data_IF_270430920829
#
_entry.id   IF_270430920829
#
_cell.length_a   1.000
_cell.length_b   1.000
_cell.length_c   1.000
_cell.angle_alpha   90.00
_cell.angle_beta   90.00
_cell.angle_gamma   90.00
#
_symmetry.space_group_name_H-M   'P 1'
#
loop_
_entity.id
_entity.type
_entity.pdbx_description
1 polymer ?
#
# COMPACT_ATOMS: atom_id res chain seq x y z
N UNK A 1 22.57 11.67 -10.86
CA UNK A 1 22.89 11.18 -11.99
C UNK A 1 21.96 10.57 -12.60
N UNK A 2 22.62 10.57 -13.77
CA UNK A 2 21.52 9.72 -15.09
C UNK A 2 22.17 7.79 -15.13
N UNK A 3 23.37 8.05 -13.87
CA UNK A 3 23.81 6.23 -13.72
C UNK A 3 22.57 5.93 -12.46
N UNK A 4 22.41 6.85 -11.32
CA UNK A 4 21.46 6.46 -10.63
C UNK A 4 20.35 6.16 -10.72
N UNK A 5 19.58 6.92 -11.66
CA UNK A 5 18.46 6.51 -12.58
C UNK A 5 18.66 5.05 -13.05
N UNK A 6 19.16 5.35 -13.78
CA UNK A 6 19.11 3.81 -14.36
C UNK A 6 19.38 2.66 -13.54
N UNK A 7 20.39 2.74 -12.68
CA UNK A 7 20.58 1.66 -11.27
C UNK A 7 18.77 1.45 -10.95
N UNK A 8 18.50 2.19 -10.48
CA UNK A 8 17.33 2.21 -10.14
C UNK A 8 16.00 1.56 -10.96
N UNK A 9 16.05 1.79 -12.03
CA UNK A 9 15.31 0.97 -13.69
C UNK A 9 15.67 -0.46 -14.10
N UNK A 10 17.00 -0.87 -13.28
CA UNK A 10 17.73 -2.19 -13.68
C UNK A 10 16.99 -2.91 -12.55
N UNK A 11 17.08 -2.06 -10.84
CA UNK A 11 16.28 -2.85 -10.13
C UNK A 11 14.95 -3.27 -10.32
N UNK A 12 14.10 -2.45 -10.81
CA UNK A 12 12.88 -2.20 -11.10
C UNK A 12 12.61 -3.54 -12.09
N UNK A 13 13.02 -3.17 -13.33
CA UNK A 13 13.05 -4.79 -14.31
C UNK A 13 12.97 -6.18 -13.62
N UNK A 14 14.41 -6.22 -12.52
CA UNK A 14 14.14 -7.15 -11.87
C UNK A 14 13.65 -7.80 -11.20
N UNK A 15 12.82 -6.75 -10.40
CA UNK A 15 11.50 -7.07 -9.33
C UNK A 15 10.32 -7.52 -10.34
N UNK A 16 10.31 -6.75 -11.08
CA UNK A 16 8.77 -7.50 -12.42
C UNK A 16 9.32 -8.87 -12.75
N UNK A 17 10.29 -9.22 -12.96
CA UNK A 17 11.09 -10.49 -13.38
C UNK A 17 10.57 -11.40 -12.00
N UNK A 18 10.86 -11.18 -10.99
CA UNK A 18 10.38 -11.81 -9.85
C UNK A 18 8.79 -12.07 -9.84
N UNK A 19 8.06 -11.09 -9.46
CA UNK A 19 6.86 -10.90 -9.65
C UNK A 19 5.97 -12.04 -10.53
N UNK A 20 6.19 -11.96 -11.83
CA UNK A 20 6.12 -12.24 -12.84
C UNK A 20 6.23 -13.86 -12.91
N UNK A 21 7.64 -14.41 -12.46
CA UNK A 21 7.63 -15.31 -12.38
C UNK A 21 7.37 -16.33 -10.99
N UNK A 22 6.83 -15.53 -10.14
CA UNK A 22 5.78 -16.23 -8.66
C UNK A 22 4.69 -16.12 -9.44
N UNK A 23 4.10 -14.75 -10.22
CA UNK A 23 2.64 -15.37 -10.45
C UNK A 23 2.80 -16.50 -11.65
N UNK A 24 3.04 -17.02 -12.79
CA UNK A 24 3.38 -18.07 -13.68
C UNK A 24 3.80 -19.07 -12.35
N UNK A 25 4.25 -19.72 -11.26
CA UNK A 25 4.43 -20.17 -10.57
C UNK A 25 3.24 -20.52 -9.43
N UNK A 26 2.37 -20.03 -9.62
CA UNK A 26 1.10 -19.98 -8.65
C UNK A 26 1.60 -19.91 -7.23
N UNK A 27 2.85 -18.77 -6.94
CA UNK A 27 2.89 -18.71 -5.39
C UNK A 27 2.31 -17.50 -4.97
N UNK A 28 1.34 -17.46 -3.67
CA UNK A 28 0.97 -16.58 -3.41
C UNK A 28 1.81 -15.56 -2.85
N UNK A 29 1.31 -14.20 -2.98
CA UNK A 29 2.20 -12.99 -2.81
C UNK A 29 1.26 -11.71 -1.45
N UNK A 30 1.95 -11.70 -0.91
CA UNK A 30 1.45 -10.90 -0.10
C UNK A 30 1.75 -9.10 -0.16
N UNK A 31 1.02 -7.98 -0.47
CA UNK A 31 1.23 -6.69 -0.82
C UNK A 31 2.26 -6.16 0.50
N UNK A 32 3.13 -5.55 0.25
CA UNK A 32 3.73 -4.78 1.23
C UNK A 32 4.68 -3.71 0.91
N UNK A 33 4.60 -2.51 1.80
CA UNK A 33 4.93 -1.22 0.78
C UNK A 33 6.39 -0.92 1.96
N UNK A 34 6.50 -1.06 2.73
CA UNK A 34 7.66 -0.68 4.05
C UNK A 34 7.74 0.72 4.21
N UNK A 35 6.45 1.30 4.37
CA UNK A 35 5.37 2.56 4.37
C UNK A 35 6.51 3.49 5.72
N UNK A 36 6.68 4.21 5.43
CA UNK A 36 7.48 4.98 6.87
C UNK A 36 8.86 5.29 6.50
N UNK A 37 9.23 4.50 5.36
CA UNK A 37 10.52 5.02 4.48
C UNK A 37 10.58 6.19 3.86
N UNK A 38 11.62 7.63 3.62
CA UNK A 38 11.59 8.36 2.99
C UNK A 38 11.12 8.35 1.62
N UNK A 39 9.87 8.72 1.36
CA UNK A 39 9.43 8.92 -0.18
C UNK A 39 8.15 7.86 -0.45
N UNK A 40 7.72 6.67 0.77
CA UNK A 40 6.97 5.96 0.52
C UNK A 40 5.77 6.67 1.77
N UNK A 41 4.64 6.43 1.20
CA UNK A 41 3.38 7.34 2.26
C UNK A 41 2.41 6.48 2.77
N UNK A 42 2.55 6.76 4.57
CA UNK A 42 1.70 5.37 4.70
C UNK A 42 -0.12 5.80 4.43
N UNK A 43 -0.57 4.46 3.85
CA UNK A 43 -1.86 4.30 3.43
C UNK A 43 -1.57 4.09 1.96
N UNK A 44 -1.48 5.56 1.74
CA UNK A 44 -1.36 5.72 0.10
C UNK A 44 -0.35 4.63 -0.88
N UNK A 45 0.87 4.65 0.21
CA UNK A 45 1.45 3.75 -0.60
C UNK A 45 1.31 2.26 -1.22
N UNK A 46 -0.18 1.68 -0.38
CA UNK A 46 -0.38 0.78 -0.97
C UNK A 46 -1.27 0.66 -2.40
N UNK A 47 -1.62 1.31 -2.12
CA UNK A 47 -2.11 1.99 -3.15
C UNK A 47 -1.22 1.78 -4.79
N UNK A 48 -0.14 2.06 -4.30
CA UNK A 48 0.82 2.04 -5.34
C UNK A 48 1.41 1.10 -5.85
N UNK A 49 1.89 0.24 -4.81
CA UNK A 49 2.08 -1.35 -4.68
C UNK A 49 0.67 -2.04 -5.46
N UNK A 50 -0.17 -1.90 -5.17
CA UNK A 50 -1.18 -2.63 -6.11
C UNK A 50 -1.18 -2.14 -7.13
N UNK A 51 -1.13 -1.18 -7.77
CA UNK A 51 -1.10 -0.62 -9.18
C UNK A 51 0.59 -1.31 -9.99
N UNK A 52 1.41 -1.18 -9.26
CA UNK A 52 2.74 -2.09 -9.72
C UNK A 52 2.66 -3.49 -9.52
N UNK A 53 2.07 -3.86 -8.90
CA UNK A 53 1.75 -5.34 -8.82
C UNK A 53 0.71 -5.71 -9.85
N UNK A 54 0.05 -5.08 -10.74
CA UNK A 54 -0.89 -5.12 -11.95
C UNK A 54 0.32 -4.53 -12.77
N UNK A 55 0.60 -3.74 -12.71
CA UNK A 55 1.87 -3.70 -14.27
C UNK A 55 3.04 -4.51 -14.14
N UNK A 56 3.38 -5.44 -13.04
CA UNK A 56 4.33 -6.03 -13.24
C UNK A 56 3.28 -7.59 -13.61
N UNK A 57 2.39 -8.03 -14.06
CA UNK A 57 1.36 -8.37 -14.76
C UNK A 57 -0.14 -9.27 -13.44
N UNK A 58 0.23 -8.83 -12.98
CA UNK A 58 -1.15 -9.65 -11.58
C UNK A 58 -2.11 -8.88 -12.62
N UNK A 59 -3.52 -9.56 -12.54
CA UNK A 59 -4.74 -9.42 -12.08
C UNK A 59 -5.39 -8.31 -10.83
N UNK A 60 -5.87 -7.37 -11.55
CA UNK A 60 -6.89 -6.46 -10.55
C UNK A 60 -7.22 -7.22 -9.15
N UNK A 61 -7.97 -8.74 -9.23
CA UNK A 61 -7.94 -9.64 -8.30
C UNK A 61 -7.51 -10.60 -7.76
N UNK A 62 -6.12 -10.75 -8.09
CA UNK A 62 -4.79 -11.17 -7.83
C UNK A 62 -4.31 -10.12 -7.02
N UNK A 63 -4.09 -8.67 -7.10
CA UNK A 63 -3.91 -7.69 -6.12
C UNK A 63 -4.44 -7.63 -5.33
N UNK A 64 -5.83 -7.56 -5.23
CA UNK A 64 -6.60 -6.78 -4.50
C UNK A 64 -6.53 -8.49 -3.34
N UNK A 65 -6.66 -9.78 -3.77
CA UNK A 65 -6.25 -10.67 -3.12
C UNK A 65 -5.33 -10.50 -2.01
N UNK A 66 -3.95 -10.29 -2.73
CA UNK A 66 -2.60 -10.44 -2.18
C UNK A 66 -2.45 -8.91 -0.40
N UNK A 67 -3.12 -7.80 -0.90
CA UNK A 67 -3.16 -7.05 0.25
C UNK A 67 -5.07 -7.48 1.09
N UNK A 68 -5.63 -8.12 1.13
CA UNK A 68 -5.98 -8.68 2.05
C UNK A 68 -6.47 -10.01 2.76
N UNK A 69 -7.01 -11.49 1.51
CA UNK A 69 -6.63 -12.61 1.87
C UNK A 69 -5.66 -13.49 2.10
N UNK A 70 -4.56 -13.06 1.35
CA UNK A 70 -3.00 -13.76 1.96
C UNK A 70 -2.69 -12.99 3.06
N UNK A 71 -2.50 -11.51 3.80
CA UNK A 71 -1.87 -11.36 4.60
C UNK A 71 -3.10 -11.82 5.51
N UNK A 72 -3.95 -11.45 5.85
CA UNK A 72 -4.91 -12.68 6.81
C UNK A 72 -4.27 -14.12 6.75
N UNK A 73 -4.55 -14.63 6.27
CA UNK A 73 -3.58 -16.08 5.95
C UNK A 73 -2.29 -16.46 6.38
N UNK A 74 -1.50 -15.46 5.98
CA UNK A 74 -0.09 -15.35 6.48
C UNK A 74 -0.12 -15.22 7.84
N UNK A 75 -0.70 -14.36 8.28
CA UNK A 75 -0.74 -14.29 10.12
C UNK A 75 -1.36 -15.11 10.62
N UNK A 76 -2.16 -15.61 10.00
CA UNK A 76 -3.16 -16.69 11.10
C UNK A 76 -4.11 -16.38 11.10
N UNK A 77 -4.63 -15.66 10.90
CA UNK A 77 -6.05 -14.35 11.36
C UNK A 77 -7.01 -14.62 10.34
N UNK A 78 -7.38 -15.08 9.48
CA UNK A 78 -8.35 -15.35 8.60
C UNK A 78 -9.33 -16.32 8.60
N UNK A 79 -9.54 -16.74 10.07
CA UNK A 79 -10.73 -16.89 11.19
C UNK A 79 -11.23 -15.58 11.41
N UNK A 80 -10.73 -14.38 11.19
CA UNK A 80 -11.15 -13.14 11.88
C UNK A 80 -11.38 -12.23 10.46
N UNK A 81 -10.25 -11.83 10.07
CA UNK A 81 -10.29 -10.72 8.72
C UNK A 81 -10.12 -11.53 6.94
N UNK A 82 -10.08 -10.38 6.09
CA UNK A 82 -9.35 -10.88 5.35
C UNK A 82 -10.57 -10.98 4.20
N UNK A 83 -11.35 -11.83 4.55
CA UNK A 83 -12.24 -11.62 3.45
C UNK A 83 -14.14 -11.36 4.13
N UNK A 84 -14.86 -11.44 3.00
CA UNK A 84 -16.44 -11.13 3.26
C UNK A 84 -17.11 -12.17 3.65
N UNK A 85 -17.19 -12.37 5.27
CA UNK A 85 -17.76 -13.89 5.24
C UNK A 85 -18.47 -13.10 7.21
N UNK A 86 -19.48 -14.21 6.97
CA UNK A 86 -20.74 -13.95 8.00
C UNK A 86 -19.42 -14.74 9.85
N UNK A 87 -19.24 -13.52 10.86
CA UNK A 87 -18.88 -14.30 11.88
C UNK A 87 -17.40 -13.43 11.82
N UNK A 88 -16.86 -12.89 10.70
CA UNK A 88 -15.82 -11.94 10.61
C UNK A 88 -16.04 -10.44 11.28
N UNK A 89 -14.61 -9.94 11.67
CA UNK A 89 -14.69 -8.52 11.52
C UNK A 89 -15.44 -7.90 10.58
N UNK A 90 -16.14 -6.54 10.60
CA UNK A 90 -16.65 -6.12 10.09
C UNK A 90 -16.06 -4.80 9.64
N UNK A 91 -14.56 -5.43 8.46
CA UNK A 91 -13.53 -4.29 8.34
C UNK A 91 -13.62 -4.10 6.54
N UNK A 92 -14.46 -3.10 6.02
CA UNK A 92 -14.42 -3.38 4.60
C UNK A 92 -14.34 -1.78 4.28
N UNK A 93 -14.11 -1.91 2.86
CA UNK A 93 -14.05 -0.39 2.26
C UNK A 93 -14.98 -0.31 0.81
N UNK A 94 -15.39 0.70 0.96
CA UNK A 94 -16.95 0.54 0.01
C UNK A 94 -16.53 2.00 -1.09
N UNK A 95 -16.53 1.77 -1.77
CA UNK A 95 -15.68 2.73 -3.47
C UNK A 95 -16.67 2.50 -4.19
N UNK A 96 -16.31 4.21 -4.41
CA UNK A 96 -17.40 4.80 -5.26
C UNK A 96 -17.53 3.92 -7.07
N UNK A 97 -15.92 3.29 -7.41
CA UNK A 97 -15.83 3.14 -8.54
C UNK A 97 -15.15 1.87 -8.38
N UNK A 98 -15.36 0.52 -9.56
CA UNK A 98 -15.13 -0.93 -9.65
C UNK A 98 -13.65 -1.28 -9.42
N UNK A 99 -12.77 -1.49 -8.44
CA UNK A 99 -11.89 -1.96 -8.84
C UNK A 99 -11.13 -3.09 -9.82
N UNK A 100 -12.17 -4.19 -9.95
CA UNK A 100 -11.92 -5.38 -10.83
C UNK A 100 -11.42 -4.70 -12.31
N UNK A 101 -12.28 -3.39 -12.79
CA UNK A 101 -12.08 -3.18 -13.97
C UNK A 101 -10.96 -1.55 -14.08
N UNK A 102 -10.49 -1.23 -12.64
CA UNK A 102 -9.43 -0.52 -12.68
C UNK A 102 -8.58 -0.25 -11.41
N UNK A 103 -7.28 -1.06 -10.93
CA UNK A 103 -7.03 -0.88 -9.86
C UNK A 103 -6.68 0.33 -9.04
N UNK A 104 -6.27 1.09 -9.99
CA UNK A 104 -6.43 2.86 -9.74
C UNK A 104 -7.92 3.25 -8.71
N UNK A 105 -8.78 2.49 -8.95
CA UNK A 105 -10.22 2.82 -8.44
C UNK A 105 -10.16 2.71 -7.03
N UNK A 106 -9.03 1.67 -6.41
CA UNK A 106 -9.00 1.44 -4.83
C UNK A 106 -9.14 3.03 -4.11
N UNK A 107 -8.95 4.04 -4.56
CA UNK A 107 -8.70 5.34 -4.00
C UNK A 107 -9.89 6.04 -4.36
N UNK A 108 -11.01 5.63 -5.05
CA UNK A 108 -12.28 6.17 -4.94
C UNK A 108 -12.80 5.99 -3.63
N UNK A 109 -12.57 6.08 -2.57
CA UNK A 109 -13.17 5.34 -1.33
C UNK A 109 -14.52 6.33 -0.61
N UNK A 110 -15.52 5.82 -0.60
CA UNK A 110 -16.48 6.82 -0.33
C UNK A 110 -16.74 6.62 1.48
N UNK A 111 -16.29 5.29 2.23
CA UNK A 111 -15.69 5.47 3.47
C UNK A 111 -15.17 4.15 3.76
N UNK A 112 -14.90 4.14 5.07
CA UNK A 112 -14.69 2.37 5.78
C UNK A 112 -15.24 2.30 6.73
N UNK A 113 -15.49 0.79 6.78
CA UNK A 113 -15.82 0.14 8.28
C UNK A 113 -14.46 -0.23 9.10
N UNK A 114 -14.59 0.37 10.14
CA UNK A 114 -13.63 -0.52 11.21
C UNK A 114 -14.61 -0.97 12.21
N UNK A 115 -14.23 -2.45 12.34
CA UNK A 115 -14.70 -2.81 13.22
C UNK A 115 -16.47 -2.90 13.77
N UNK A 116 -17.12 -2.35 12.49
CA UNK A 116 -18.93 -2.36 12.29
C UNK A 116 -18.86 -0.75 12.20
N UNK A 117 -17.96 -0.07 12.87
CA UNK A 117 -18.12 1.74 12.82
C UNK A 117 -18.15 2.27 11.29
N UNK A 118 -18.67 3.00 10.84
CA UNK A 118 -18.75 3.51 9.45
C UNK A 118 -18.34 4.74 9.93
N UNK A 119 -17.11 4.77 8.81
CA UNK A 119 -16.50 6.46 8.21
C UNK A 119 -16.50 7.00 7.33
N UNK A 120 -17.52 7.54 7.23
CA UNK A 120 -17.55 8.08 5.63
C UNK A 120 -16.75 9.57 5.65
N UNK A 121 -16.88 9.51 3.93
CA UNK A 121 -15.57 10.64 3.85
C UNK A 121 -15.29 11.87 3.98
N UNK A 122 -16.11 12.31 4.59
CA UNK A 122 -16.13 13.97 5.18
C UNK A 122 -15.28 13.60 6.54
N UNK A 123 -15.92 12.29 7.11
CA UNK A 123 -14.74 12.00 8.84
C UNK A 123 -13.31 11.84 8.25
N UNK A 124 -13.58 11.47 6.76
CA UNK A 124 -11.69 10.65 6.60
C UNK A 124 -10.75 11.45 6.34
N UNK A 125 -11.74 12.92 5.47
CA UNK A 125 -11.16 14.44 4.96
C UNK A 125 -10.64 14.70 5.96
N UNK A 126 -11.47 14.66 6.93
CA UNK A 126 -11.32 15.47 8.36
C UNK A 126 -9.81 14.87 9.08
N UNK A 127 -9.51 13.73 9.45
CA UNK A 127 -8.79 13.12 9.66
C UNK A 127 -7.48 13.25 9.08
N UNK A 128 -7.51 12.92 7.60
CA UNK A 128 -6.48 13.23 6.46
C UNK A 128 -6.10 14.66 6.34
N UNK A 129 -6.72 15.88 6.44
CA UNK A 129 -6.08 16.95 7.11
C UNK A 129 -5.53 17.35 8.40
N UNK A 130 -6.07 16.75 9.38
CA UNK A 130 -5.18 16.83 10.71
C UNK A 130 -3.81 15.70 10.48
N UNK A 131 -3.52 14.80 9.42
CA UNK A 131 -2.32 14.67 9.57
C UNK A 131 -1.56 15.24 8.83
N UNK A 132 -2.23 16.29 7.46
CA UNK A 132 -1.34 17.08 6.66
C UNK A 132 -1.12 18.20 7.26
N UNK A 133 -1.78 18.57 8.40
CA UNK A 133 -1.50 20.08 9.44
C UNK A 133 0.03 19.56 10.07
N UNK A 134 -0.05 18.37 10.82
CA UNK A 134 0.96 17.93 11.75
C UNK A 134 2.17 17.67 10.78
N UNK A 135 1.86 16.88 9.73
CA UNK A 135 3.24 16.68 9.05
C UNK A 135 3.95 17.91 8.34
N UNK A 136 3.02 18.79 8.17
CA UNK A 136 4.00 20.35 7.78
C UNK A 136 4.00 21.11 8.79
N UNK A 137 3.80 21.03 10.33
CA UNK A 137 4.31 21.34 11.23
C UNK A 137 5.84 20.87 11.46
N UNK A 138 5.82 19.70 11.00
CA UNK A 138 6.74 19.12 11.55
C UNK A 138 7.88 18.57 10.98
N UNK A 139 7.75 18.41 9.26
CA UNK A 139 9.06 18.12 8.29
C UNK A 139 10.25 19.05 8.57
N UNK A 140 10.29 20.15 8.86
CA UNK A 140 11.61 20.82 9.61
C UNK A 140 12.47 20.11 10.90
N UNK A 141 11.65 19.06 11.73
CA UNK A 141 12.06 19.35 12.82
C UNK A 141 13.26 17.96 12.80
N UNK A 142 13.67 16.60 11.29
CA UNK A 142 14.63 16.55 11.25
C UNK A 142 15.78 16.86 10.15
N UNK A 143 16.67 17.61 10.55
CA UNK A 143 17.99 18.07 9.78
C UNK A 143 18.64 16.75 9.51
N UNK A 144 18.01 16.30 8.39
CA UNK A 144 18.17 15.30 6.80
C UNK A 144 20.15 15.45 6.71
N UNK A 145 19.87 17.06 6.47
CA UNK A 145 21.89 17.23 6.33
C UNK A 145 22.71 17.03 7.32
N UNK A 146 22.48 17.09 7.94
CA UNK A 146 23.20 17.20 9.58
C UNK A 146 23.01 15.58 9.61
N UNK A 147 21.93 14.78 9.27
CA UNK A 147 21.84 13.27 9.86
C UNK A 147 23.27 12.60 8.87
N UNK A 148 22.70 13.18 7.74
CA UNK A 148 23.46 12.62 6.64
C UNK A 148 25.03 13.05 6.91
N UNK A 149 25.25 13.90 6.72
CA UNK A 149 27.08 14.48 6.98
C UNK A 149 27.64 13.93 8.77
N UNK A 150 26.73 13.17 9.22
CA UNK A 150 27.03 12.76 10.22
C UNK A 150 27.70 11.14 10.13
N UNK A 151 26.77 10.49 9.04
CA UNK A 151 27.52 9.64 7.87
C UNK A 151 28.97 9.39 7.45
N UNK A 152 29.40 10.76 7.32
CA UNK A 152 30.22 11.37 6.05
C UNK A 152 31.78 11.25 6.75
N UNK A 153 31.86 11.84 7.92
CA UNK A 153 32.62 11.82 9.31
C UNK A 153 33.42 10.41 9.74
N UNK A 154 32.65 9.34 9.10
CA UNK A 154 32.90 8.24 9.99
C UNK A 154 33.69 7.28 8.69
#
# INVERSE_FOLDING_TARGET
SDDLINYYKELIDFHVLIVKAFKEANVPMVAGTDAGISGVVLGFSLHDELHLLVEAGLTNEEALTSATRYGAKWLEIDDKIGTIETGKFADLILLDENPLEKISNTREISGVFVNGNWLDRPKIDSMLSEVEKWNNANKEKYNWKEFLNSFKNK
#
